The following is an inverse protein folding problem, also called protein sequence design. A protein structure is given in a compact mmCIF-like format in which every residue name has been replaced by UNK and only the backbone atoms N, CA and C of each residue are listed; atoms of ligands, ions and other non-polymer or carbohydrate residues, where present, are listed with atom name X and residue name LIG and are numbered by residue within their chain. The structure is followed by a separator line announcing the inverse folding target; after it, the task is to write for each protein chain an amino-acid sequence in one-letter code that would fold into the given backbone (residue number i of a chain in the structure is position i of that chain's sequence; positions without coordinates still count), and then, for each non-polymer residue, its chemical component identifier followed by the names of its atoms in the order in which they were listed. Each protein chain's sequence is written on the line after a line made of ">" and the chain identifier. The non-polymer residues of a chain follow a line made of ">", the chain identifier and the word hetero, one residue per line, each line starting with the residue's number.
data_IF_352001997195
#
_entry.id   IF_352001997195
#
_cell.length_a   1.000
_cell.length_b   1.000
_cell.length_c   1.000
_cell.angle_alpha   90.00
_cell.angle_beta   90.00
_cell.angle_gamma   90.00
#
_symmetry.space_group_name_H-M   'P 1'
#
loop_
_entity.id
_entity.type
_entity.pdbx_description
1 polymer ?
#
# COMPACT_ATOMS: atom_id res chain seq x y z
N UNK A 1 -2.35 -14.06 20.95
CA UNK A 1 -3.07 -13.40 19.81
C UNK A 1 -2.55 -14.28 18.56
N UNK A 2 -3.56 -14.63 17.13
CA UNK A 2 -2.94 -14.14 16.25
C UNK A 2 -2.31 -13.37 15.56
N UNK A 3 -1.80 -13.55 14.26
CA UNK A 3 -0.71 -13.10 13.31
C UNK A 3 -2.19 -11.53 12.93
N UNK A 4 -3.24 -12.13 12.81
CA UNK A 4 -4.00 -11.02 12.21
C UNK A 4 -5.03 -10.16 13.11
N UNK A 5 -5.17 -10.48 14.49
CA UNK A 5 -5.24 -10.12 15.95
C UNK A 5 -4.43 -9.04 16.04
N UNK A 6 -2.86 -9.21 15.76
CA UNK A 6 -2.30 -8.29 16.50
C UNK A 6 -1.96 -6.69 14.97
N UNK A 7 -2.43 -7.29 14.02
CA UNK A 7 -2.31 -6.86 12.83
C UNK A 7 -3.63 -5.75 13.10
N UNK A 8 -4.74 -5.58 13.71
CA UNK A 8 -6.02 -5.47 13.80
C UNK A 8 -5.37 -4.18 15.10
N UNK A 9 -4.81 -4.54 15.92
CA UNK A 9 -4.54 -3.86 17.22
C UNK A 9 -3.38 -2.68 16.61
N UNK A 10 -2.42 -3.40 16.28
CA UNK A 10 -1.69 -2.57 15.51
C UNK A 10 -2.10 -1.40 14.70
N UNK A 11 -2.74 -1.51 13.90
CA UNK A 11 -3.76 -0.87 13.01
C UNK A 11 -4.05 0.52 13.41
N UNK A 12 -5.02 -0.05 14.35
CA UNK A 12 -5.58 1.11 15.81
C UNK A 12 -4.44 1.93 16.77
N UNK A 13 -3.77 1.12 17.32
CA UNK A 13 -2.47 2.05 17.90
C UNK A 13 -2.15 2.96 16.84
N UNK A 14 -1.31 2.48 16.09
CA UNK A 14 -0.92 3.53 14.68
C UNK A 14 -1.89 4.60 14.54
N UNK A 15 -3.13 4.25 14.36
CA UNK A 15 -4.41 5.29 13.72
C UNK A 15 -4.37 6.22 15.10
N UNK A 16 -4.59 5.74 16.64
CA UNK A 16 -4.82 6.85 17.37
C UNK A 16 -3.20 7.62 17.90
N UNK A 17 -2.06 7.33 17.49
CA UNK A 17 -0.78 7.68 17.82
C UNK A 17 -0.65 8.87 16.66
N UNK A 18 -1.19 9.08 15.55
CA UNK A 18 -1.18 9.94 14.30
C UNK A 18 -2.47 10.94 14.85
N UNK A 19 -3.74 10.65 15.23
CA UNK A 19 -5.02 11.40 16.08
C UNK A 19 -4.14 12.41 17.14
N UNK A 20 -3.54 11.61 17.72
CA UNK A 20 -2.82 12.32 18.94
C UNK A 20 -1.71 13.28 18.59
N UNK A 21 -0.80 13.12 17.15
CA UNK A 21 0.06 14.05 16.94
C UNK A 21 -0.97 15.05 16.08
N UNK A 22 -1.48 15.04 15.13
CA UNK A 22 -2.45 16.09 14.50
C UNK A 22 -3.04 16.89 15.97
N UNK A 23 -3.61 16.31 16.96
CA UNK A 23 -3.74 17.49 17.96
C UNK A 23 -2.82 18.25 19.09
N UNK A 24 -2.26 17.46 18.98
CA UNK A 24 -0.95 18.19 19.48
C UNK A 24 0.13 19.14 18.65
N UNK A 25 -0.08 19.17 17.29
CA UNK A 25 0.15 20.18 16.09
C UNK A 25 -0.79 21.10 16.14
N UNK A 26 -1.89 21.00 16.16
CA UNK A 26 -2.92 22.03 16.89
C UNK A 26 -3.50 23.01 17.53
N UNK A 27 -3.15 22.02 18.82
CA UNK A 27 -3.88 22.77 20.49
C UNK A 27 -2.69 23.51 20.73
N UNK A 28 -3.31 24.77 21.48
CA UNK A 28 -2.39 26.04 22.16
C UNK A 28 -2.12 25.96 23.60
N UNK A 29 -3.18 24.97 23.99
CA UNK A 29 -2.95 24.62 25.42
C UNK A 29 -1.83 23.77 26.35
N UNK A 30 -1.30 24.26 27.04
CA UNK A 30 -0.12 24.00 27.27
C UNK A 30 -0.34 22.76 28.17
N UNK A 31 -1.27 22.37 28.98
CA UNK A 31 -1.96 21.48 29.44
C UNK A 31 -2.09 20.18 29.16
N UNK A 32 -3.11 20.64 28.24
CA UNK A 32 -3.59 19.48 26.91
C UNK A 32 -2.46 19.06 26.25
N UNK A 33 -1.94 19.79 26.10
CA UNK A 33 -0.64 18.91 24.81
C UNK A 33 0.42 18.53 25.52
N UNK A 34 0.69 18.46 26.66
CA UNK A 34 1.20 17.55 27.77
C UNK A 34 0.83 16.02 28.31
N UNK A 35 -0.53 16.11 28.45
CA UNK A 35 -1.62 15.37 28.25
C UNK A 35 -1.10 14.36 27.28
N UNK A 36 -1.77 15.02 25.93
CA UNK A 36 -1.83 14.08 24.66
C UNK A 36 -0.25 13.63 24.28
N UNK A 37 1.32 14.15 24.78
CA UNK A 37 2.52 14.08 24.50
C UNK A 37 2.37 12.74 25.03
N UNK A 38 2.12 12.70 26.59
CA UNK A 38 2.59 11.53 27.69
C UNK A 38 1.50 10.12 26.98
N UNK A 39 0.16 10.42 26.43
CA UNK A 39 -0.57 9.54 25.90
C UNK A 39 -0.12 8.46 24.43
N UNK A 40 0.31 9.74 23.62
CA UNK A 40 1.39 9.46 22.13
C UNK A 40 2.52 8.74 22.85
N UNK A 41 3.44 9.25 23.95
CA UNK A 41 4.62 7.92 24.39
C UNK A 41 3.95 6.71 24.21
N UNK A 42 2.89 6.35 25.35
CA UNK A 42 2.52 5.39 25.97
C UNK A 42 1.86 4.45 24.28
N UNK A 43 1.47 5.11 23.89
CA UNK A 43 0.77 4.39 22.53
C UNK A 43 1.99 4.39 21.55
N UNK A 44 2.76 5.03 21.36
CA UNK A 44 4.07 4.50 20.70
C UNK A 44 5.04 3.17 21.28
N UNK A 45 5.13 3.20 22.65
CA UNK A 45 5.90 1.51 23.35
C UNK A 45 4.82 0.67 23.03
N UNK A 46 3.15 0.69 22.88
CA UNK A 46 2.42 -0.49 22.52
C UNK A 46 2.51 -0.71 20.79
N UNK A 47 2.54 0.17 20.11
CA UNK A 47 3.38 -0.12 18.85
C UNK A 47 4.53 -0.64 18.73
N UNK A 48 5.22 -0.89 18.87
CA UNK A 48 6.80 -0.95 18.96
C UNK A 48 6.52 -2.33 19.63
N UNK A 49 5.76 -2.87 20.96
CA UNK A 49 5.67 -3.87 21.18
C UNK A 49 4.63 -4.78 20.43
N UNK A 50 3.64 -4.43 19.65
CA UNK A 50 2.60 -4.93 19.04
C UNK A 50 3.49 -5.00 17.48
N UNK A 51 4.32 -4.76 17.30
CA UNK A 51 5.48 -4.96 15.84
C UNK A 51 6.45 -5.94 16.62
N UNK A 52 7.29 -5.93 17.58
CA UNK A 52 7.86 -7.25 17.93
C UNK A 52 6.80 -8.54 18.00
N UNK A 53 5.95 -8.44 18.54
CA UNK A 53 4.67 -9.51 18.83
C UNK A 53 4.84 -10.21 17.47
N UNK A 54 4.40 -9.40 16.48
CA UNK A 54 3.67 -9.56 15.09
C UNK A 54 5.23 -10.42 14.58
N UNK A 55 6.33 -9.73 14.63
CA UNK A 55 7.61 -10.63 14.11
C UNK A 55 7.74 -11.69 14.86
N UNK A 56 7.50 -12.07 16.18
CA UNK A 56 7.58 -13.54 16.71
C UNK A 56 6.84 -14.82 16.71
N UNK A 57 5.15 -14.38 15.39
CA UNK A 57 4.40 -14.84 15.59
C UNK A 57 4.81 -16.44 14.34
N UNK A 58 4.71 -17.05 14.70
CA UNK A 58 5.18 -18.59 14.10
C UNK A 58 4.13 -18.89 13.00
N UNK A 59 3.07 -18.57 13.10
CA UNK A 59 2.01 -19.14 12.23
C UNK A 59 1.95 -17.98 11.27
N UNK A 60 3.06 -17.76 9.90
CA UNK A 60 2.85 -16.62 9.47
C UNK A 60 1.71 -16.75 7.98
N UNK A 61 0.66 -17.63 8.10
CA UNK A 61 -0.84 -17.88 7.15
C UNK A 61 -1.23 -16.79 6.71
N UNK A 62 -1.50 -15.83 7.24
CA UNK A 62 -2.18 -14.65 7.07
C UNK A 62 -1.28 -13.92 5.93
N UNK A 63 -0.33 -13.20 6.41
CA UNK A 63 0.94 -12.50 5.72
C UNK A 63 1.02 -13.45 4.20
N UNK A 64 1.44 -14.78 4.50
CA UNK A 64 1.58 -15.73 2.95
C UNK A 64 0.61 -15.03 2.07
N UNK A 65 -0.59 -15.47 2.69
CA UNK A 65 -2.01 -15.48 2.13
C UNK A 65 -2.22 -13.58 1.15
N UNK A 66 -1.90 -12.69 2.13
CA UNK A 66 -1.75 -11.56 1.81
C UNK A 66 -0.96 -11.40 0.50
N UNK A 67 0.42 -11.82 1.09
CA UNK A 67 1.34 -11.62 -0.34
C UNK A 67 1.43 -12.28 -1.54
N UNK A 68 0.41 -13.53 -1.19
CA UNK A 68 -0.14 -14.25 -2.44
C UNK A 68 -1.05 -13.22 -3.35
N UNK A 69 -2.13 -12.83 -2.51
CA UNK A 69 -2.92 -11.72 -2.98
C UNK A 69 -2.40 -10.35 -3.52
N UNK A 70 -1.40 -10.16 -3.19
CA UNK A 70 -0.68 -8.69 -3.98
C UNK A 70 -0.36 -9.31 -5.43
N UNK A 71 0.69 -10.13 -5.21
CA UNK A 71 1.24 -10.96 -6.37
C UNK A 71 -0.05 -11.36 -7.68
N UNK A 72 -1.56 -11.72 -6.94
CA UNK A 72 -2.15 -12.06 -7.57
C UNK A 72 -2.88 -10.57 -8.64
N UNK A 73 -2.90 -10.02 -7.64
CA UNK A 73 -3.57 -8.17 -7.79
C UNK A 73 -2.61 -7.69 -8.86
N UNK A 74 -1.63 -7.61 -8.82
CA UNK A 74 -0.47 -7.56 -10.26
C UNK A 74 -0.45 -8.52 -10.95
N UNK A 75 -0.77 -9.60 -10.88
CA UNK A 75 -1.18 -10.08 -12.57
C UNK A 75 -2.75 -9.60 -13.26
N UNK A 76 -3.49 -9.32 -12.19
CA UNK A 76 -4.63 -8.70 -12.85
C UNK A 76 -4.74 -7.32 -13.66
N UNK A 77 -3.54 -6.30 -12.89
CA UNK A 77 -2.98 -5.18 -13.69
C UNK A 77 -2.72 -6.05 -15.35
N UNK A 78 -1.62 -5.96 -15.11
CA UNK A 78 -1.08 -6.96 -16.24
C UNK A 78 -1.87 -7.57 -17.32
N UNK A 79 -2.87 -8.06 -16.90
CA UNK A 79 -3.52 -8.95 -17.89
C UNK A 79 -4.46 -7.90 -18.29
N UNK A 80 -4.89 -6.70 -17.42
CA UNK A 80 -6.46 -6.39 -18.10
C UNK A 80 -5.51 -5.12 -18.89
N UNK A 81 -4.55 -4.60 -18.51
CA UNK A 81 -3.32 -3.27 -19.29
C UNK A 81 -3.10 -4.07 -20.56
N UNK A 82 -2.99 -5.21 -20.61
CA UNK A 82 -2.41 -6.44 -22.24
C UNK A 82 -3.28 -6.58 -22.81
N UNK A 83 -4.51 -6.31 -22.32
CA UNK A 83 -6.02 -6.85 -23.59
C UNK A 83 -6.39 -5.75 -24.23
N UNK A 84 -5.32 -4.23 -24.12
CA UNK A 84 -5.71 -3.39 -25.07
C UNK A 84 -5.04 -3.32 -26.25
N UNK A 85 -5.86 -2.39 -27.23
CA UNK A 85 -4.70 -2.46 -28.41
C UNK A 85 -3.37 -1.70 -28.30
N UNK A 86 -2.19 -2.42 -28.58
CA UNK A 86 -1.04 -2.21 -28.05
C UNK A 86 -0.34 -0.97 -29.10
N UNK A 87 -0.75 -0.07 -29.86
CA UNK A 87 -0.64 1.19 -30.34
C UNK A 87 -1.24 2.46 -29.66
N UNK A 88 -1.57 2.10 -28.08
CA UNK A 88 -2.11 3.45 -27.56
C UNK A 88 -1.27 3.12 -26.07
N UNK A 89 -1.22 4.25 -25.66
CA UNK A 89 -0.79 4.30 -24.22
C UNK A 89 -1.70 4.53 -23.81
N UNK A 90 -1.54 3.71 -22.02
CA UNK A 90 -2.56 4.11 -21.20
C UNK A 90 -2.68 5.70 -20.60
N UNK A 91 -3.51 6.13 -20.22
CA UNK A 91 -3.94 7.55 -19.45
C UNK A 91 -3.58 7.39 -18.16
N UNK A 92 -2.56 8.48 -17.59
CA UNK A 92 -2.52 8.24 -15.80
C UNK A 92 -3.48 8.78 -15.45
N UNK A 93 -3.96 9.38 -16.09
CA UNK A 93 -5.45 10.12 -15.37
C UNK A 93 -6.96 9.47 -15.15
N UNK A 94 -7.46 8.33 -15.79
CA UNK A 94 -7.97 7.26 -16.38
C UNK A 94 -9.24 8.15 -16.46
N UNK A 95 -9.24 9.12 -17.27
CA UNK A 95 -10.19 10.18 -17.46
C UNK A 95 -10.61 10.64 -16.52
N UNK A 96 -10.11 10.73 -15.58
CA UNK A 96 -10.23 12.12 -14.06
C UNK A 96 -9.42 13.01 -14.09
N UNK A 97 -9.78 14.38 -14.00
CA UNK A 97 -9.16 15.76 -13.51
C UNK A 97 -8.05 15.40 -12.07
N UNK A 98 -7.40 14.19 -11.85
CA UNK A 98 -6.74 13.98 -10.79
C UNK A 98 -5.33 12.93 -11.69
N UNK A 99 -4.21 14.00 -11.87
CA UNK A 99 -3.19 13.07 -12.30
C UNK A 99 -2.89 11.72 -11.97
N UNK A 100 -2.11 10.65 -12.29
CA UNK A 100 -1.51 9.33 -11.57
C UNK A 100 -2.76 8.88 -10.83
N UNK A 101 -4.10 8.91 -11.44
CA UNK A 101 -4.69 7.50 -10.74
C UNK A 101 -4.66 6.23 -11.26
N UNK A 102 -4.13 5.96 -12.20
CA UNK A 102 -3.70 5.03 -13.02
C UNK A 102 -2.89 4.25 -11.41
N UNK A 103 -2.03 4.49 -11.17
CA UNK A 103 -0.70 4.44 -10.15
C UNK A 103 -1.50 4.24 -8.45
N UNK A 104 -2.08 6.00 -8.63
CA UNK A 104 -3.14 5.70 -7.28
C UNK A 104 -4.11 4.44 -7.12
N UNK A 105 -4.76 4.17 -8.18
CA UNK A 105 -5.37 3.00 -7.88
C UNK A 105 -4.62 1.43 -8.05
N UNK A 106 -2.89 1.28 -8.64
CA UNK A 106 -2.50 0.56 -8.36
C UNK A 106 -2.04 0.09 -6.57
N UNK A 107 -1.48 0.93 -5.99
CA UNK A 107 -1.17 1.45 -4.69
C UNK A 107 -2.31 0.60 -3.86
N UNK A 108 -3.28 1.73 -3.79
CA UNK A 108 -4.65 1.55 -3.28
C UNK A 108 -5.15 0.19 -3.20
N UNK A 109 -5.30 -0.55 -3.87
CA UNK A 109 -5.54 -2.28 -4.15
C UNK A 109 -4.40 -2.75 -3.51
N UNK A 110 -2.93 -2.68 -3.45
CA UNK A 110 -2.08 -3.53 -2.70
C UNK A 110 -2.37 -3.07 -1.43
N UNK A 111 -2.53 -1.92 -0.89
CA UNK A 111 -3.11 -1.38 0.57
C UNK A 111 -3.97 -2.24 0.60
N UNK A 112 -5.18 -2.20 0.72
CA UNK A 112 -6.13 -2.75 0.88
C UNK A 112 -5.54 -4.00 1.05
N UNK A 113 -5.36 -5.03 0.53
CA UNK A 113 -4.69 -6.76 0.81
C UNK A 113 -3.95 -6.85 1.95
N UNK A 114 -2.81 -5.50 2.48
CA UNK A 114 -2.27 -5.78 3.98
C UNK A 114 -2.69 -5.14 4.96
N UNK A 115 -4.24 -4.48 5.09
CA UNK A 115 -5.22 -4.03 5.77
C UNK A 115 -5.85 -4.98 6.57
N UNK A 116 -6.36 -4.69 7.63
CA UNK A 116 -7.47 -5.41 8.57
C UNK A 116 -8.45 -5.86 8.05
N UNK A 117 -8.96 -5.31 6.63
CA UNK A 117 -10.27 -5.21 5.92
C UNK A 117 -10.12 -6.64 4.80
N UNK A 118 -11.04 -7.16 5.09
CA UNK A 118 -10.97 -8.49 3.41
C UNK A 118 -11.85 -7.76 2.37
N UNK A 119 -10.69 -7.37 1.88
CA UNK A 119 -10.89 -6.75 0.48
C UNK A 119 -10.56 -8.38 -0.52
N UNK A 120 -11.36 -8.64 -1.44
CA UNK A 120 -11.41 -9.27 -2.93
C UNK A 120 -10.19 -8.54 -3.32
N UNK A 121 -9.95 -9.12 -4.87
CA UNK A 121 -8.93 -8.52 -5.93
C UNK A 121 -9.65 -7.65 -6.74
N UNK A 122 -9.21 -6.53 -6.88
CA UNK A 122 -10.01 -5.80 -7.85
C UNK A 122 -9.94 -6.19 -9.41
N UNK A 123 -10.71 -6.14 -9.83
CA UNK A 123 -10.12 -6.15 -11.76
C UNK A 123 -9.70 -4.53 -11.86
N UNK A 124 -8.94 -4.41 -12.83
CA UNK A 124 -9.22 -3.12 -13.57
C UNK A 124 -10.12 -3.32 -14.62
N UNK A 125 -10.84 -2.51 -15.03
CA UNK A 125 -11.87 -1.97 -16.07
C UNK A 125 -12.03 -1.06 -16.56
N UNK A 126 -12.37 -0.79 -17.85
CA UNK A 126 -12.63 0.17 -18.52
C UNK A 126 -11.34 0.73 -18.81
N UNK A 127 -10.13 0.78 -18.67
CA UNK A 127 -9.14 1.57 -18.27
C UNK A 127 -9.45 2.37 -19.59
N UNK A 128 -8.77 3.43 -19.64
CA UNK A 128 -8.58 4.55 -20.44
C UNK A 128 -7.18 4.61 -21.52
N UNK A 129 -7.30 5.23 -22.36
CA UNK A 129 -5.96 5.35 -23.45
C UNK A 129 -5.72 6.67 -24.14
N UNK A 130 -4.80 7.30 -24.21
CA UNK A 130 -4.90 8.59 -24.77
C UNK A 130 -3.35 8.54 -25.98
N UNK A 131 -3.39 9.52 -26.83
CA UNK A 131 -2.49 9.90 -27.67
C UNK A 131 -1.92 11.00 -27.33
N UNK A 132 -2.57 11.73 -25.62
CA UNK A 132 -1.71 13.02 -25.45
C UNK A 132 -0.24 12.31 -24.55
N UNK A 133 1.23 12.52 -24.78
CA UNK A 133 1.93 12.03 -24.20
C UNK A 133 2.50 12.87 -22.73
N UNK A 134 1.99 13.87 -22.34
CA UNK A 134 2.13 14.17 -20.93
C UNK A 134 1.23 13.28 -20.12
N UNK A 135 0.19 12.53 -20.84
CA UNK A 135 -1.16 11.75 -19.63
C UNK A 135 -1.09 10.44 -19.96
N UNK A 136 0.35 10.00 -20.01
CA UNK A 136 0.85 8.84 -21.07
C UNK A 136 1.54 8.33 -19.90
N UNK A 137 0.88 6.46 -20.39
CA UNK A 137 2.28 5.55 -19.93
C UNK A 137 2.62 4.79 -20.43
N UNK A 138 3.81 4.15 -21.29
CA UNK A 138 3.97 3.06 -22.06
C UNK A 138 3.12 1.64 -21.34
N UNK A 139 2.42 0.82 -22.51
CA UNK A 139 1.95 -0.43 -21.43
C UNK A 139 3.28 -1.04 -21.31
N UNK A 140 4.57 -1.54 -22.37
CA UNK A 140 5.58 -2.21 -22.05
C UNK A 140 6.35 -2.13 -21.09
N UNK A 141 6.00 -0.47 -21.22
CA UNK A 141 7.05 -0.47 -19.91
C UNK A 141 6.28 -0.67 -18.44
N UNK A 142 5.01 -0.21 -18.17
CA UNK A 142 4.05 -0.39 -16.80
C UNK A 142 4.31 -2.31 -17.20
N UNK A 143 4.23 -3.11 -17.94
CA UNK A 143 4.19 -3.81 -17.34
C UNK A 143 5.40 -4.95 -17.20
N UNK A 144 6.67 -4.26 -17.47
CA UNK A 144 8.02 -5.25 -17.24
C UNK A 144 8.17 -4.23 -15.61
N UNK A 145 7.46 -3.44 -15.50
CA UNK A 145 7.68 -2.98 -14.07
C UNK A 145 6.75 -3.47 -13.18
N UNK A 146 5.87 -3.51 -13.21
CA UNK A 146 4.42 -4.63 -12.47
C UNK A 146 5.16 -5.97 -12.68
N UNK A 147 5.90 -6.42 -13.83
CA UNK A 147 6.44 -8.18 -13.30
C UNK A 147 7.70 -8.03 -12.27
N UNK A 148 8.59 -6.96 -12.79
CA UNK A 148 9.65 -6.57 -11.55
C UNK A 148 9.51 -6.47 -9.98
N UNK A 149 8.18 -6.17 -10.02
CA UNK A 149 7.08 -5.78 -8.58
C UNK A 149 6.93 -7.26 -7.94
N UNK A 150 6.16 -8.39 -8.97
CA UNK A 150 5.93 -9.14 -8.62
C UNK A 150 7.19 -9.81 -8.37
N UNK A 151 8.59 -10.04 -8.83
CA UNK A 151 9.71 -10.51 -8.39
C UNK A 151 9.83 -10.40 -7.15
N UNK A 152 9.71 -9.03 -6.85
CA UNK A 152 10.08 -8.29 -5.44
C UNK A 152 9.40 -8.73 -4.37
N UNK A 153 8.23 -9.54 -4.63
CA UNK A 153 7.09 -10.05 -3.82
C UNK A 153 8.08 -11.45 -3.73
N UNK A 154 8.18 -12.20 -4.53
CA UNK A 154 8.44 -13.44 -4.69
C UNK A 154 9.91 -13.62 -3.58
N UNK A 155 10.64 -12.35 -3.91
CA UNK A 155 11.80 -12.76 -2.64
C UNK A 155 11.71 -12.64 -1.42
N UNK A 156 10.48 -12.20 -0.83
CA UNK A 156 9.90 -12.19 0.48
C UNK A 156 9.82 -13.75 0.86
N UNK A 157 10.96 -14.48 1.26
CA UNK A 157 10.64 -15.65 1.56
C UNK A 157 10.04 -15.59 3.23
N UNK A 158 9.97 -14.88 4.25
CA UNK A 158 9.91 -14.93 5.55
C UNK A 158 8.92 -13.90 5.63
N UNK A 159 7.44 -13.73 4.61
CA UNK A 159 6.49 -12.56 4.98
C UNK A 159 6.15 -12.46 6.61
N UNK A 160 5.95 -11.25 7.05
CA UNK A 160 4.86 -10.30 7.88
C UNK A 160 4.23 -9.31 7.37
N UNK A 161 3.39 -9.10 8.15
CA UNK A 161 2.77 -7.36 7.65
C UNK A 161 3.83 -6.31 7.64
N UNK A 162 4.89 -6.26 8.06
CA UNK A 162 5.75 -5.05 8.50
C UNK A 162 6.33 -5.27 7.34
N UNK A 163 7.07 -6.06 6.85
CA UNK A 163 7.38 -6.10 5.61
C UNK A 163 6.97 -6.22 4.69
N UNK A 164 5.87 -6.52 4.33
CA UNK A 164 4.80 -6.43 3.72
C UNK A 164 3.78 -5.05 3.57
N UNK A 165 4.16 -3.74 4.44
CA UNK A 165 3.69 -2.85 4.81
C UNK A 165 4.84 -1.66 4.09
N UNK A 166 6.37 -2.34 4.26
CA UNK A 166 7.65 -1.49 3.47
C UNK A 166 7.43 -2.09 2.18
N UNK A 167 7.16 -3.00 1.44
CA UNK A 167 7.25 -3.21 0.37
C UNK A 167 6.05 -2.20 -0.36
N UNK A 168 5.31 -1.91 0.16
CA UNK A 168 4.32 -1.48 -0.10
C UNK A 168 4.49 0.67 0.18
N UNK A 169 5.75 0.96 0.97
CA UNK A 169 5.68 2.49 0.78
C UNK A 169 6.67 2.12 -0.05
N UNK A 170 7.76 1.25 -0.34
CA UNK A 170 8.81 1.37 -1.22
C UNK A 170 8.26 1.29 -2.78
N UNK A 171 7.18 0.47 -2.77
CA UNK A 171 6.15 0.49 -4.17
C UNK A 171 6.30 1.95 -4.61
N UNK A 172 5.49 3.10 -4.04
CA UNK A 172 4.98 4.12 -3.99
C UNK A 172 6.34 4.73 -4.33
N UNK A 173 7.28 4.63 -3.85
CA UNK A 173 8.72 5.19 -3.91
C UNK A 173 9.03 5.25 -5.39
N UNK A 174 9.61 3.38 -5.70
CA UNK A 174 9.67 3.07 -7.33
C UNK A 174 8.29 3.33 -8.37
N UNK A 175 7.53 3.99 -8.05
CA UNK A 175 6.57 4.31 -8.99
C UNK A 175 6.76 5.67 -9.25
N UNK A 176 6.87 6.64 -8.07
CA UNK A 176 7.67 8.14 -8.00
C UNK A 176 8.59 8.23 -9.35
N UNK A 177 9.58 7.46 -8.67
CA UNK A 177 11.10 7.84 -9.50
C UNK A 177 10.89 7.55 -11.09
N UNK A 178 9.92 6.33 -11.37
CA UNK A 178 10.42 5.96 -12.37
C UNK A 178 9.17 6.39 -13.56
N UNK A 179 7.93 6.82 -12.88
CA UNK A 179 6.96 7.67 -13.67
C UNK A 179 6.72 9.10 -13.54
N UNK A 180 6.95 9.63 -12.29
CA UNK A 180 6.52 10.80 -11.81
C UNK A 180 7.20 11.60 -11.99
N UNK A 181 8.44 11.51 -11.28
CA UNK A 181 9.89 12.46 -11.13
C UNK A 181 10.90 12.38 -12.41
#
# INVERSE_FOLDING_TARGET
>A
MNEIELLKELIEAKRIAHDLQLRIDIWTNDAERIRFVQELENISAQVENLEAQIVEVEDKRYSREAKASMIDQLERYITEINKANPRLNLSRNQGLIIENELFSGIVRDINYLVTDRVFGIHIPAYLKYTTNPDDSVSIPELTDFLRNEINILREIESPNYLILWQYKDQLIDRIRAQFIE
#
